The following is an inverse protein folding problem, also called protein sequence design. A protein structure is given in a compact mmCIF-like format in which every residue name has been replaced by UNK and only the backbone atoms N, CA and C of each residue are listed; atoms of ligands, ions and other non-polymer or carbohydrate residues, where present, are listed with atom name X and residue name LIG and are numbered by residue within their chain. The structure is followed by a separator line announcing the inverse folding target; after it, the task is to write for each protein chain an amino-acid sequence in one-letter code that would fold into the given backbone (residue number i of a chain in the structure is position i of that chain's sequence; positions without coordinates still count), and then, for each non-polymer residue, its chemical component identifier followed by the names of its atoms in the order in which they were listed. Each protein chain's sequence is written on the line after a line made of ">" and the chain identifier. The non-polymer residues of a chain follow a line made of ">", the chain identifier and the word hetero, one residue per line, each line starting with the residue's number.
data_IF_885177507423
#
_entry.id   IF_885177507423
#
_cell.length_a   1.000
_cell.length_b   1.000
_cell.length_c   1.000
_cell.angle_alpha   90.00
_cell.angle_beta   90.00
_cell.angle_gamma   90.00
#
_symmetry.space_group_name_H-M   'P 1'
#
loop_
_entity.id
_entity.type
_entity.pdbx_description
1 polymer ?
#
# COMPACT_ATOMS: atom_id res chain seq x y z
N UNK A 1 -5.11 -1.56 -9.28
CA UNK A 1 -4.74 -2.21 -7.94
C UNK A 1 -3.73 -1.16 -7.16
N UNK A 2 -3.77 -1.78 -5.93
CA UNK A 2 -2.51 -1.26 -4.92
C UNK A 2 -2.48 -2.32 -3.97
N UNK A 3 -1.57 -2.63 -3.40
CA UNK A 3 -1.40 -3.58 -2.48
C UNK A 3 -1.04 -2.42 -1.38
N UNK A 4 -1.07 -2.65 -0.13
CA UNK A 4 -1.19 -2.33 0.94
C UNK A 4 -0.61 -3.08 2.59
N UNK A 5 0.26 -3.20 2.96
CA UNK A 5 0.63 -3.54 4.28
C UNK A 5 0.04 -2.57 5.28
N UNK A 6 -0.64 -3.34 6.22
CA UNK A 6 -0.64 -2.24 7.41
C UNK A 6 0.29 -2.99 8.64
N UNK A 7 1.38 -2.51 9.05
CA UNK A 7 2.90 -2.55 9.49
C UNK A 7 2.30 -3.40 10.87
N UNK A 8 1.80 -2.55 11.84
CA UNK A 8 1.41 -2.84 12.84
C UNK A 8 0.53 -4.23 12.90
N UNK A 9 -0.13 -4.63 12.20
CA UNK A 9 -1.19 -6.00 12.50
C UNK A 9 -0.23 -7.31 11.31
N UNK A 10 0.64 -6.68 10.63
CA UNK A 10 1.87 -7.27 8.99
C UNK A 10 0.63 -7.96 8.35
N UNK A 11 -0.65 -7.14 7.76
CA UNK A 11 -1.40 -7.33 6.79
C UNK A 11 -1.40 -6.93 6.02
N UNK A 12 -1.80 -8.04 4.51
CA UNK A 12 -1.46 -7.25 3.65
C UNK A 12 -3.10 -7.28 3.01
N UNK A 13 -3.07 -5.68 2.09
CA UNK A 13 -4.76 -5.75 1.61
C UNK A 13 -4.15 -5.08 0.23
N UNK A 14 -5.27 -5.86 -1.00
CA UNK A 14 -4.95 -6.17 -1.89
C UNK A 14 -6.51 -5.17 -2.07
N UNK A 15 -5.78 -3.61 -3.02
CA UNK A 15 -7.72 -2.76 -3.20
C UNK A 15 -7.04 -2.46 -4.72
N UNK A 16 -8.25 -3.06 -5.24
CA UNK A 16 -9.11 -2.86 -7.18
C UNK A 16 -8.31 -1.65 -7.83
N UNK A 17 -8.40 -0.53 -6.70
CA UNK A 17 -7.79 0.65 -7.13
C UNK A 17 -7.12 1.56 -5.87
N UNK A 18 -6.18 2.78 -6.34
CA UNK A 18 -6.16 3.89 -5.98
C UNK A 18 -7.23 4.84 -4.81
N UNK A 19 -8.37 5.01 -5.03
CA UNK A 19 -9.37 5.69 -4.39
C UNK A 19 -9.90 4.35 -3.58
N UNK A 20 -9.97 3.08 -3.39
CA UNK A 20 -10.31 2.23 -2.49
C UNK A 20 -9.50 2.15 -1.33
N UNK A 21 -8.00 2.23 -1.99
CA UNK A 21 -6.83 2.02 -0.97
C UNK A 21 -7.05 3.46 -0.13
N UNK A 22 -7.35 4.80 -0.41
CA UNK A 22 -7.33 5.39 0.11
C UNK A 22 -8.58 6.15 1.22
N UNK A 23 -9.53 5.42 0.53
CA UNK A 23 -10.68 5.19 1.29
C UNK A 23 -10.48 4.51 2.69
N UNK A 24 -9.72 3.52 2.35
CA UNK A 24 -9.75 2.65 3.50
C UNK A 24 -8.50 2.67 4.36
N UNK A 25 -7.42 3.04 4.17
CA UNK A 25 -6.23 3.51 4.66
C UNK A 25 -6.23 5.14 5.23
N UNK A 26 -6.85 4.91 6.55
CA UNK A 26 -6.38 6.76 7.14
C UNK A 26 -5.45 7.72 7.19
N UNK A 27 -5.92 8.91 6.88
CA UNK A 27 -4.52 9.52 7.06
C UNK A 27 -3.77 10.11 8.05
N UNK A 28 -4.30 9.93 9.23
CA UNK A 28 -3.63 9.89 10.64
C UNK A 28 -2.30 8.40 10.55
N UNK A 29 -2.63 7.41 10.06
CA UNK A 29 -1.82 6.43 10.28
C UNK A 29 -0.89 6.46 8.79
N UNK A 30 -1.63 7.00 8.25
CA UNK A 30 -0.42 6.71 6.60
C UNK A 30 0.86 7.95 7.16
N UNK A 31 -0.09 8.82 7.46
CA UNK A 31 1.02 9.97 7.92
C UNK A 31 2.03 9.28 9.25
N UNK A 32 1.79 8.52 10.12
CA UNK A 32 2.55 7.91 10.85
C UNK A 32 3.57 6.93 10.43
N UNK A 33 3.16 6.39 9.52
CA UNK A 33 4.19 5.86 8.68
C UNK A 33 3.80 4.26 8.89
N UNK A 34 2.09 3.91 9.49
CA UNK A 34 1.96 2.20 9.72
C UNK A 34 1.51 2.03 8.55
N UNK A 35 1.57 2.48 7.48
CA UNK A 35 0.94 1.68 5.94
C UNK A 35 2.12 1.90 4.71
N UNK A 36 2.19 0.83 4.23
CA UNK A 36 3.01 1.09 2.97
C UNK A 36 2.17 0.29 1.95
N UNK A 37 2.89 1.07 0.91
CA UNK A 37 2.31 0.90 -0.41
C UNK A 37 2.68 0.39 -1.91
N UNK A 38 1.98 -0.31 -2.64
CA UNK A 38 2.92 -0.27 -3.85
C UNK A 38 1.50 -0.68 -5.05
N UNK A 39 2.09 -0.03 -6.00
CA UNK A 39 1.25 -0.29 -7.57
C UNK A 39 1.31 -1.81 -8.10
N UNK A 40 -0.05 -2.56 -8.87
CA UNK A 40 -0.12 -3.16 -9.11
C UNK A 40 1.12 -4.33 -9.71
N UNK A 41 2.28 -3.87 -9.72
CA UNK A 41 3.67 -4.10 -10.41
C UNK A 41 4.67 -4.16 -9.14
N UNK A 42 4.22 -4.12 -8.04
CA UNK A 42 5.03 -4.17 -7.07
C UNK A 42 6.08 -2.96 -7.01
N UNK A 43 5.83 -1.46 -7.61
CA UNK A 43 6.49 -0.37 -7.46
C UNK A 43 6.27 0.22 -6.05
N UNK A 44 7.00 0.71 -5.27
CA UNK A 44 6.69 1.23 -4.29
C UNK A 44 5.79 2.83 -4.62
N UNK A 45 4.93 2.72 -3.80
CA UNK A 45 4.30 4.33 -3.89
C UNK A 45 4.52 4.93 -2.36
N UNK A 46 4.45 6.44 -2.11
CA UNK A 46 4.39 7.19 -1.40
C UNK A 46 3.23 7.97 -1.06
N UNK A 47 2.36 8.35 0.22
CA UNK A 47 1.32 9.50 0.20
C UNK A 47 1.68 10.71 0.06
N UNK A 48 1.22 11.94 -0.94
CA UNK A 48 1.38 12.88 -1.01
C UNK A 48 -0.15 13.61 -0.35
N UNK A 49 0.23 14.28 0.38
CA UNK A 49 -1.03 14.94 0.97
C UNK A 49 -1.24 16.34 0.53
N UNK A 50 -2.93 16.40 0.01
CA UNK A 50 -2.97 17.60 -0.68
C UNK A 50 -3.98 18.42 0.31
N UNK A 51 -3.93 17.59 1.00
CA UNK A 51 -5.07 18.57 2.20
C UNK A 51 -4.11 17.72 3.70
N UNK A 52 -3.36 18.84 4.59
CA UNK A 52 -2.89 17.75 5.84
C UNK A 52 -4.08 17.30 6.50
N UNK A 53 -3.18 16.30 7.42
CA UNK A 53 -4.07 16.34 8.86
C UNK A 53 -4.35 17.25 9.84
N UNK A 54 -5.37 17.58 10.33
CA UNK A 54 -5.47 18.09 11.51
C UNK A 54 -5.36 17.59 12.84
N UNK A 55 -4.59 17.95 13.53
CA UNK A 55 -4.43 17.55 15.29
C UNK A 55 -5.27 18.89 16.23
N UNK A 56 -6.04 18.94 16.81
CA UNK A 56 -5.94 19.24 17.59
C UNK A 56 -6.76 19.27 19.20
N UNK A 57 -6.80 20.51 19.88
CA UNK A 57 -7.48 20.03 21.18
C UNK A 57 -8.54 19.82 20.96
N UNK A 58 -9.68 19.97 19.93
CA UNK A 58 -11.00 19.57 20.05
C UNK A 58 -11.56 19.00 18.62
N UNK A 59 -10.29 18.95 17.82
CA UNK A 59 -10.71 17.85 16.57
C UNK A 59 -9.80 17.16 16.33
N UNK A 60 -9.65 16.55 15.71
CA UNK A 60 -9.15 15.60 15.03
C UNK A 60 -10.06 15.20 13.23
N UNK A 61 -9.18 15.57 12.31
CA UNK A 61 -9.71 15.61 11.14
C UNK A 61 -8.42 14.79 9.81
N UNK A 62 -8.72 13.48 9.58
CA UNK A 62 -7.99 13.31 8.59
C UNK A 62 -7.59 14.38 7.30
N UNK A 63 -6.48 14.29 6.46
CA UNK A 63 -6.33 14.68 5.80
C UNK A 63 -6.92 14.33 3.97
N UNK A 64 -6.82 14.91 2.85
CA UNK A 64 -6.65 14.17 1.67
C UNK A 64 -5.25 13.46 0.80
N UNK A 65 -4.79 12.53 0.19
CA UNK A 65 -3.51 12.11 -0.12
C UNK A 65 -3.86 11.66 -1.28
N UNK A 66 -3.44 11.61 -2.09
CA UNK A 66 -2.81 10.61 -3.19
C UNK A 66 -1.72 9.83 -3.00
N UNK A 67 -1.75 8.46 -3.71
CA UNK A 67 -0.45 7.83 -4.00
C UNK A 67 0.04 7.86 -5.53
N UNK A 68 1.34 8.53 -5.04
CA UNK A 68 2.71 8.65 -6.30
C UNK A 68 3.44 7.38 -6.10
N UNK A 69 4.53 7.80 -6.92
CA UNK A 69 5.90 6.67 -7.36
C UNK A 69 6.55 7.14 -5.94
N UNK A 70 6.96 6.65 -4.87
CA UNK A 70 7.82 6.92 -4.20
C UNK A 70 9.05 7.23 -4.95
N UNK A 71 10.31 7.98 -4.31
CA UNK A 71 11.54 8.39 -4.54
C UNK A 71 12.57 7.66 -4.33
N UNK A 72 13.44 7.48 -4.96
CA UNK A 72 14.56 6.22 -5.17
C UNK A 72 15.17 6.32 -3.91
N UNK A 73 15.49 6.83 -2.40
CA UNK A 73 15.47 6.72 -0.91
C UNK A 73 14.35 6.30 -0.49
N UNK A 74 13.13 6.01 -0.44
CA UNK A 74 12.27 5.39 0.23
C UNK A 74 11.89 3.85 -0.45
N UNK A 75 12.50 3.18 -0.61
CA UNK A 75 12.16 1.46 -1.26
C UNK A 75 11.66 0.70 -0.28
N UNK A 76 10.67 0.26 0.26
CA UNK A 76 10.22 -0.94 0.67
C UNK A 76 9.83 -1.73 -0.24
N UNK A 77 10.79 -2.96 -0.61
CA UNK A 77 10.44 -3.92 -1.74
C UNK A 77 9.03 -4.37 -1.22
N UNK A 78 8.19 -4.85 -2.49
CA UNK A 78 7.25 -5.53 -1.97
C UNK A 78 7.51 -7.26 -1.50
N UNK A 79 8.19 -7.60 -2.43
CA UNK A 79 8.76 -8.77 -2.01
C UNK A 79 8.95 -9.52 -1.17
N UNK A 80 10.22 -8.19 -0.26
CA UNK A 80 10.61 -8.01 1.05
C UNK A 80 9.50 -8.24 1.89
N UNK A 81 8.69 -6.81 1.61
CA UNK A 81 7.20 -7.01 2.71
C UNK A 81 6.52 -8.12 3.03
N UNK A 82 6.47 -8.88 2.32
CA UNK A 82 5.90 -10.20 1.83
C UNK A 82 6.44 -11.29 2.86
N UNK A 83 7.85 -11.44 2.94
CA UNK A 83 8.19 -12.29 4.15
C UNK A 83 7.70 -11.74 5.79
N UNK A 84 7.62 -10.85 6.18
CA UNK A 84 7.24 -10.23 6.95
C UNK A 84 5.87 -9.98 7.24
N UNK A 85 4.69 -9.95 6.31
CA UNK A 85 3.18 -10.47 6.63
C UNK A 85 2.25 -11.48 6.94
N UNK A 86 2.41 -11.38 7.94
CA UNK A 86 1.26 -12.95 8.50
C UNK A 86 0.05 -12.85 8.39
N UNK A 87 -0.68 -11.78 7.85
CA UNK A 87 -1.97 -12.31 7.31
C UNK A 87 -2.35 -11.62 6.30
N UNK A 88 -3.62 -12.25 5.72
CA UNK A 88 -3.94 -11.52 3.85
C UNK A 88 -5.90 -11.33 4.09
N UNK A 89 -5.82 -10.04 4.05
CA UNK A 89 -7.24 -9.97 3.93
C UNK A 89 -7.73 -9.18 2.61
N UNK A 90 -7.84 -10.34 2.21
CA UNK A 90 -8.27 -10.35 0.49
C UNK A 90 -8.53 -11.42 0.15
N UNK A 91 -9.41 -11.35 -0.84
CA UNK A 91 -9.96 -13.08 -1.91
C UNK A 91 -8.50 -13.24 -2.72
N UNK A 92 -9.20 -14.50 -3.04
CA UNK A 92 -7.85 -15.49 -3.88
C UNK A 92 -8.15 -14.36 -5.46
N UNK A 93 -6.78 -14.22 -5.93
CA UNK A 93 -5.39 -14.85 -5.31
C UNK A 93 -4.94 -13.92 -4.26
N UNK A 94 -5.03 -12.70 -4.06
CA UNK A 94 -4.03 -12.40 -3.26
C UNK A 94 -4.38 -12.91 -1.63
N UNK A 95 -4.54 -13.90 -1.56
CA UNK A 95 -5.21 -14.21 -0.15
C UNK A 95 -3.78 -15.09 0.94
N UNK A 96 -2.33 -14.77 -0.09
CA UNK A 96 -1.45 -15.89 0.49
C UNK A 96 -0.29 -15.04 -0.17
N UNK A 97 1.35 -15.24 0.61
CA UNK A 97 2.48 -14.53 -0.25
C UNK A 97 2.73 -15.21 -1.98
N UNK A 98 2.38 -16.42 -1.55
CA UNK A 98 3.44 -16.94 -2.72
C UNK A 98 2.54 -16.37 -4.27
N UNK A 99 1.09 -16.56 -4.03
CA UNK A 99 0.32 -16.31 -4.67
C UNK A 99 0.26 -14.40 -5.33
N UNK A 100 0.73 -13.42 -4.78
CA UNK A 100 1.01 -12.08 -4.85
C UNK A 100 2.51 -12.22 -5.24
N UNK A 101 3.09 -13.13 -5.30
CA UNK A 101 4.94 -13.56 -6.20
C UNK A 101 4.26 -13.73 -7.54
N UNK A 102 3.85 -14.45 -7.51
CA UNK A 102 3.38 -15.31 -8.90
C UNK A 102 2.69 -13.83 -9.97
N UNK A 103 1.97 -13.62 -9.30
CA UNK A 103 1.34 -11.97 -10.16
C UNK A 103 2.40 -11.12 -10.25
N UNK A 104 3.32 -10.91 -9.23
CA UNK A 104 3.90 -10.06 -9.53
C UNK A 104 5.19 -10.27 -10.59
N UNK A 105 5.86 -11.49 -10.70
CA UNK A 105 6.90 -12.49 -11.58
C UNK A 105 5.78 -12.21 -13.11
N UNK A 106 4.48 -12.55 -12.96
CA UNK A 106 3.75 -12.47 -14.57
C UNK A 106 3.46 -11.30 -14.77
N UNK A 107 3.09 -10.05 -14.49
CA UNK A 107 3.50 -8.50 -14.50
C UNK A 107 4.80 -8.39 -14.98
N UNK A 108 5.46 -8.46 -14.40
CA UNK A 108 7.15 -8.01 -15.07
C UNK A 108 7.75 -7.86 -16.00
N UNK A 109 6.96 -9.91 -16.29
CA UNK A 109 7.17 -9.99 -17.85
C UNK A 109 6.49 -10.03 -18.96
N UNK A 110 5.84 -8.83 -18.74
CA UNK A 110 4.41 -8.61 -19.94
C UNK A 110 5.16 -7.75 -21.17
N UNK A 111 6.45 -6.94 -20.94
CA UNK A 111 6.85 -5.80 -21.49
C UNK A 111 8.15 -6.38 -22.93
N UNK A 112 7.66 -7.21 -23.46
CA UNK A 112 8.10 -7.60 -25.19
C UNK A 112 7.49 -7.66 -25.77
N UNK A 113 6.51 -6.80 -26.26
CA UNK A 113 6.09 -6.64 -28.00
C UNK A 113 5.76 -5.26 -28.27
#
# INVERSE_FOLDING_TARGET
>A
MIFAVATDERTLIAFDSEAAAVAACEGLDVEAADWLFWDGRGNPLEPLFSVPNKRGLFVVQNGVYSLVPAKRDHHANLDEALDEVLNFESPPPFNNAESVREYLTGRAGGNEA
#
